data_IF_043761560317
#
_entry.id   IF_043761560317
#
_cell.length_a   1.000
_cell.length_b   1.000
_cell.length_c   1.000
_cell.angle_alpha   90.00
_cell.angle_beta   90.00
_cell.angle_gamma   90.00
#
_symmetry.space_group_name_H-M   'P 1'
#
loop_
_entity.id
_entity.type
_entity.pdbx_description
1 polymer ?
#
# COMPACT_ATOMS: atom_id res chain seq x y z
N UNK A 1 0.31 24.22 5.74
CA UNK A 1 0.90 23.43 6.64
C UNK A 1 1.75 22.14 5.65
N UNK A 2 3.02 22.65 4.55
CA UNK A 2 3.43 21.85 3.89
C UNK A 2 3.95 20.49 4.60
N UNK A 3 3.04 19.29 4.14
CA UNK A 3 3.69 17.68 4.54
C UNK A 3 5.01 17.32 3.70
N UNK A 4 5.74 16.71 5.01
CA UNK A 4 7.24 16.14 4.86
C UNK A 4 7.23 15.18 3.67
N UNK A 5 8.24 15.91 2.50
CA UNK A 5 7.91 14.72 1.64
C UNK A 5 9.17 14.13 2.03
N UNK A 6 8.70 12.63 1.99
CA UNK A 6 9.71 11.66 2.04
C UNK A 6 10.65 11.01 0.84
N UNK A 7 11.86 11.74 0.92
CA UNK A 7 12.60 11.67 -0.15
C UNK A 7 12.98 10.25 -0.81
N UNK A 8 12.52 9.76 -1.64
CA UNK A 8 12.85 8.77 -2.29
C UNK A 8 14.09 9.33 -3.21
N UNK A 9 15.07 8.57 -3.54
CA UNK A 9 16.51 8.42 -4.16
C UNK A 9 15.89 8.69 -5.71
N UNK A 10 15.00 9.09 -6.07
CA UNK A 10 14.26 8.71 -7.78
C UNK A 10 12.64 9.57 -6.97
N UNK A 11 12.07 10.42 -8.06
CA UNK A 11 11.15 11.69 -7.78
C UNK A 11 9.57 10.84 -7.80
N UNK A 12 9.88 9.48 -7.91
CA UNK A 12 8.64 8.44 -8.05
C UNK A 12 8.71 8.08 -6.58
N UNK A 13 7.11 7.48 -5.64
CA UNK A 13 6.65 7.13 -4.81
C UNK A 13 7.47 5.84 -4.75
N UNK A 14 7.86 5.10 -3.23
CA UNK A 14 7.57 4.10 -2.21
C UNK A 14 6.56 3.12 -2.82
N UNK A 15 5.44 3.54 -3.35
CA UNK A 15 4.52 2.84 -2.97
C UNK A 15 3.34 3.39 -4.39
N UNK A 16 2.82 2.38 -4.37
CA UNK A 16 2.20 2.92 -5.69
C UNK A 16 0.56 2.89 -4.93
N UNK A 17 -0.76 3.73 -5.29
CA UNK A 17 -1.78 3.44 -4.80
C UNK A 17 -3.07 4.24 -5.85
N UNK A 18 -4.45 3.67 -5.89
CA UNK A 18 -5.54 4.16 -6.18
C UNK A 18 -6.52 4.09 -5.08
N UNK A 19 -7.06 5.32 -5.25
CA UNK A 19 -8.30 5.56 -4.29
C UNK A 19 -9.95 5.54 -5.08
N UNK A 20 -10.02 4.24 -5.96
CA UNK A 20 -11.15 4.18 -6.68
C UNK A 20 -12.42 3.97 -6.65
N UNK A 21 -12.36 2.93 -5.09
CA UNK A 21 -13.70 2.76 -4.40
C UNK A 21 -13.43 2.22 -2.83
N UNK A 22 -14.39 1.78 -2.48
CA UNK A 22 -14.49 1.88 -1.05
C UNK A 22 -13.90 0.37 -0.33
N UNK A 23 -13.30 -0.59 -1.66
CA UNK A 23 -13.02 -2.13 -0.89
C UNK A 23 -11.49 -1.29 -1.17
N UNK A 24 -10.96 -1.99 0.11
CA UNK A 24 -9.04 -2.19 -0.71
C UNK A 24 -8.18 -3.26 -0.58
N UNK A 25 -7.65 -3.94 -1.67
CA UNK A 25 -6.73 -4.72 -1.98
C UNK A 25 -5.58 -4.11 -1.73
N UNK A 26 -4.35 -5.16 -0.73
CA UNK A 26 -3.57 -4.91 -0.79
C UNK A 26 -2.66 -5.94 -0.83
N UNK A 27 -1.10 -5.79 -0.86
CA UNK A 27 -0.01 -6.89 -1.06
C UNK A 27 1.31 -6.40 -0.13
N UNK A 28 1.52 -5.96 0.75
CA UNK A 28 2.66 -5.97 1.69
C UNK A 28 4.16 -6.53 1.60
N UNK A 29 3.50 -7.38 1.09
CA UNK A 29 4.55 -8.55 0.61
C UNK A 29 4.53 -9.05 -0.79
N UNK A 30 4.28 -8.02 -1.72
CA UNK A 30 4.71 -8.25 -3.34
C UNK A 30 6.24 -8.10 -3.49
N UNK A 31 7.28 -7.73 -2.50
CA UNK A 31 8.76 -7.26 -2.79
C UNK A 31 9.08 -8.18 -0.91
N UNK A 32 10.88 -8.67 -1.28
CA UNK A 32 11.24 -8.56 -0.05
C UNK A 32 11.75 -7.46 0.69
N UNK A 33 11.27 -7.46 1.90
CA UNK A 33 10.65 -6.17 3.07
C UNK A 33 11.60 -6.61 4.19
N UNK A 34 11.54 -5.81 5.21
CA UNK A 34 12.60 -5.85 6.55
C UNK A 34 11.74 -5.96 7.60
N UNK A 35 11.73 -7.13 8.44
CA UNK A 35 10.86 -6.73 9.73
C UNK A 35 12.37 -6.44 11.48
N UNK A 36 11.84 -5.73 11.87
CA UNK A 36 12.59 -6.14 13.29
C UNK A 36 13.74 -4.91 12.28
N UNK A 37 15.08 -4.48 13.50
CA UNK A 37 16.01 -4.13 13.56
C UNK A 37 16.41 -3.00 14.37
N UNK A 38 15.22 -2.35 15.03
CA UNK A 38 15.30 -1.38 15.98
C UNK A 38 14.69 -2.39 17.54
N UNK A 39 14.95 -1.62 18.30
CA UNK A 39 14.45 -1.54 19.71
C UNK A 39 14.81 -3.10 20.07
N UNK A 40 15.94 -3.45 19.92
CA UNK A 40 16.59 -4.73 20.23
C UNK A 40 16.40 -5.93 19.32
N UNK A 41 15.28 -5.89 18.82
CA UNK A 41 15.01 -6.56 17.51
C UNK A 41 15.64 -6.96 16.35
N UNK A 42 16.27 -8.51 16.54
CA UNK A 42 16.87 -8.93 15.37
C UNK A 42 16.09 -8.91 14.05
N UNK A 43 16.84 -8.19 13.29
CA UNK A 43 16.91 -7.95 12.07
C UNK A 43 16.45 -8.69 10.90
N UNK A 44 15.31 -9.35 10.54
CA UNK A 44 14.75 -10.11 9.23
C UNK A 44 15.06 -10.23 8.06
N UNK A 45 14.57 -10.51 7.04
CA UNK A 45 13.93 -10.60 5.50
C UNK A 45 12.68 -11.30 5.96
N UNK A 46 11.86 -10.69 4.94
CA UNK A 46 10.42 -10.98 5.20
C UNK A 46 10.14 -11.27 3.64
N UNK A 47 9.85 -12.80 2.88
CA UNK A 47 10.27 -13.13 1.55
C UNK A 47 9.11 -13.06 0.81
N UNK A 48 9.26 -12.33 -0.16
CA UNK A 48 7.94 -12.18 -1.10
C UNK A 48 6.79 -12.66 -1.24
N UNK A 49 5.90 -12.89 -1.27
CA UNK A 49 4.64 -13.14 -1.67
C UNK A 49 5.02 -13.48 -3.42
N UNK A 50 4.95 -14.07 -4.37
CA UNK A 50 5.00 -14.03 -5.64
C UNK A 50 4.10 -13.75 -5.84
N UNK A 51 3.64 -12.75 -7.24
CA UNK A 51 2.58 -12.36 -8.22
C UNK A 51 1.74 -11.86 -6.90
N UNK A 52 1.80 -11.60 -5.74
CA UNK A 52 0.71 -10.66 -4.97
C UNK A 52 0.12 -9.59 -5.41
N UNK A 53 0.95 -8.82 -5.80
CA UNK A 53 0.90 -7.09 -6.50
C UNK A 53 0.11 -7.40 -8.11
N UNK A 54 0.43 -8.29 -8.26
CA UNK A 54 -0.41 -8.73 -9.61
C UNK A 54 -1.59 -9.11 -9.75
N UNK A 55 -2.00 -9.73 -8.49
CA UNK A 55 -3.20 -10.43 -8.29
C UNK A 55 -4.34 -8.60 -7.84
N UNK A 56 -3.67 -8.20 -7.09
CA UNK A 56 -3.98 -6.96 -6.57
C UNK A 56 -4.76 -6.11 -7.59
N UNK A 57 -3.84 -5.77 -8.53
CA UNK A 57 -4.30 -5.16 -9.62
C UNK A 57 -5.02 -5.81 -10.59
N UNK A 58 -5.33 -6.97 -10.66
CA UNK A 58 -6.29 -7.83 -11.35
C UNK A 58 -7.61 -7.43 -10.63
N UNK A 59 -7.69 -8.10 -9.56
CA UNK A 59 -8.55 -7.67 -8.57
C UNK A 59 -9.37 -6.04 -8.80
N UNK A 60 -8.36 -5.68 -8.64
CA UNK A 60 -9.02 -3.41 -8.37
C UNK A 60 -9.32 -3.54 -9.29
N UNK A 61 -8.98 -3.87 -11.11
CA UNK A 61 -9.47 -3.38 -11.95
C UNK A 61 -10.72 -4.15 -12.17
N UNK A 62 -10.87 -5.25 -12.38
CA UNK A 62 -12.33 -6.85 -12.43
C UNK A 62 -13.50 -6.28 -11.59
N UNK A 63 -13.15 -5.50 -10.25
CA UNK A 63 -14.53 -5.13 -9.16
C UNK A 63 -14.76 -4.26 -9.87
N UNK A 64 -14.67 -3.29 -11.39
CA UNK A 64 -15.60 -2.30 -11.92
C UNK A 64 -16.13 -3.09 -12.31
N UNK A 65 -16.27 -4.25 -13.10
CA UNK A 65 -17.47 -5.31 -13.63
C UNK A 65 -18.94 -5.37 -12.76
N UNK A 66 -18.39 -5.45 -11.66
CA UNK A 66 -19.26 -5.92 -10.51
C UNK A 66 -20.16 -5.22 -9.61
N UNK A 67 -18.78 -4.02 -9.40
CA UNK A 67 -19.53 -2.53 -8.50
C UNK A 67 -19.44 -1.49 -9.08
N UNK A 68 -19.28 -1.52 -10.17
CA UNK A 68 -19.86 -0.19 -11.11
C UNK A 68 -18.46 0.61 -10.80
N UNK A 69 -17.49 0.59 -9.86
CA UNK A 69 -16.38 1.43 -9.42
C UNK A 69 -15.43 0.41 -9.63
N UNK A 70 -13.73 0.69 -9.84
CA UNK A 70 -12.72 0.14 -9.94
C UNK A 70 -12.40 -0.13 -8.03
N UNK A 71 -11.73 -0.83 -7.40
CA UNK A 71 -11.24 -1.07 -5.63
C UNK A 71 -9.96 0.09 -5.50
N UNK A 72 -10.02 0.06 -4.80
CA UNK A 72 -8.53 1.04 -4.31
C UNK A 72 -7.41 0.21 -3.92
N UNK A 73 -6.24 0.33 -3.88
CA UNK A 73 -5.26 -0.27 -3.96
C UNK A 73 -4.61 0.14 -3.51
N UNK A 74 -3.17 -0.61 -2.65
CA UNK A 74 -2.17 -0.38 -1.91
C UNK A 74 -1.32 -1.59 -2.35
N UNK A 75 0.41 -1.01 -3.30
CA UNK A 75 1.38 -1.86 -3.35
C UNK A 75 2.49 -1.26 -3.02
N UNK A 76 3.98 -2.10 -3.29
CA UNK A 76 4.80 -1.42 -3.08
C UNK A 76 5.42 -0.93 -4.31
N UNK A 77 5.64 -0.16 -5.25
CA UNK A 77 6.50 0.56 -6.75
C UNK A 77 7.60 -0.89 -6.87
N UNK A 78 7.33 -1.10 -7.48
CA UNK A 78 8.65 -2.41 -8.37
C UNK A 78 9.31 -2.13 -8.71
N UNK A 79 8.97 -1.22 -9.63
CA UNK A 79 10.19 -0.59 -10.23
C UNK A 79 10.90 0.24 -9.94
N UNK A 80 11.17 1.12 -8.55
CA UNK A 80 11.60 1.81 -8.25
C UNK A 80 12.15 0.82 -6.58
N UNK A 81 12.12 -0.40 -6.52
CA UNK A 81 12.25 -1.12 -5.58
C UNK A 81 13.67 -1.78 -5.75
N UNK A 82 14.66 -1.20 -4.64
CA UNK A 82 16.03 -1.93 -4.55
C UNK A 82 15.88 -3.37 -3.70
N UNK A 83 16.70 -4.14 -4.43
CA UNK A 83 16.85 -5.60 -3.65
C UNK A 83 17.36 -5.18 -2.03
N UNK A 84 16.77 -5.83 -1.17
CA UNK A 84 17.12 -5.65 0.42
C UNK A 84 17.41 -4.28 0.82
N UNK A 85 16.75 -2.81 -0.02
CA UNK A 85 16.54 -1.95 0.81
C UNK A 85 15.93 -1.68 2.40
N UNK A 86 16.56 -1.11 3.18
CA UNK A 86 16.13 -1.31 4.49
C UNK A 86 14.87 -0.25 4.69
N UNK A 87 14.95 0.85 3.85
CA UNK A 87 13.31 0.98 4.06
C UNK A 87 12.27 0.95 3.68
N UNK A 88 12.39 -0.38 3.34
CA UNK A 88 10.96 -1.05 2.78
C UNK A 88 10.94 -2.24 3.96
N UNK A 89 10.22 -1.45 5.07
CA UNK A 89 9.95 -1.87 6.16
C UNK A 89 8.77 -2.95 6.12
N UNK A 90 8.23 -3.97 6.97
CA UNK A 90 7.51 -4.74 7.12
C UNK A 90 6.06 -3.98 7.76
N UNK A 91 4.85 -3.65 6.71
CA UNK A 91 4.13 -2.63 7.50
C UNK A 91 3.37 -3.69 8.58
N UNK A 92 3.49 -5.03 8.54
CA UNK A 92 2.42 -5.39 9.27
C UNK A 92 3.31 -5.16 11.01
N UNK A 93 4.47 -5.32 10.92
CA UNK A 93 5.77 -4.96 12.10
C UNK A 93 6.21 -3.58 11.79
N UNK A 94 5.43 -2.35 11.99
CA UNK A 94 5.85 -0.96 12.66
C UNK A 94 6.19 -1.10 13.84
N UNK A 95 6.93 -0.18 13.87
CA UNK A 95 7.17 -0.20 15.75
C UNK A 95 6.33 1.77 15.65
N UNK A 96 5.87 1.92 16.62
CA UNK A 96 5.17 3.52 16.93
C UNK A 96 5.64 4.45 16.67
N UNK A 97 7.33 4.20 16.64
CA UNK A 97 8.31 5.11 16.03
C UNK A 97 8.58 4.93 14.30
N UNK A 98 8.10 3.95 13.87
CA UNK A 98 8.46 3.82 12.37
C UNK A 98 7.03 3.97 11.89
N UNK A 99 6.09 3.57 12.32
CA UNK A 99 4.82 4.31 11.72
C UNK A 99 4.33 5.75 11.23
N UNK A 100 5.00 6.85 12.01
CA UNK A 100 4.56 8.07 11.02
C UNK A 100 5.54 8.33 10.24
N UNK A 101 6.67 7.63 9.44
CA UNK A 101 7.06 8.01 8.47
C UNK A 101 7.17 6.59 7.30
N UNK A 102 6.19 6.08 7.66
CA UNK A 102 5.71 4.57 6.49
C UNK A 102 4.92 5.07 5.53
N UNK A 103 5.55 5.01 3.89
CA UNK A 103 4.58 5.40 2.87
C UNK A 103 3.59 4.76 2.83
N UNK A 104 3.25 3.12 3.44
CA UNK A 104 2.50 2.09 3.38
C UNK A 104 1.79 3.06 4.24
N UNK A 105 1.49 2.97 5.51
CA UNK A 105 0.93 3.87 6.64
C UNK A 105 -0.03 5.14 5.95
N UNK A 106 0.80 5.99 5.25
CA UNK A 106 0.50 7.39 4.62
C UNK A 106 -0.64 7.15 3.69
N UNK A 107 -0.47 5.81 2.90
CA UNK A 107 -1.07 5.18 2.01
C UNK A 107 -2.59 4.72 2.32
N UNK A 108 -2.52 4.13 3.54
CA UNK A 108 -3.27 3.68 4.36
C UNK A 108 -4.42 4.98 5.11
N UNK A 109 -4.10 5.98 5.79
CA UNK A 109 -4.89 6.99 6.01
C UNK A 109 -5.18 7.89 5.28
N UNK A 110 -4.52 8.05 3.72
CA UNK A 110 -5.36 8.56 2.90
C UNK A 110 -6.44 7.97 2.08
N UNK A 111 -6.25 6.49 2.23
CA UNK A 111 -7.94 5.82 1.71
C UNK A 111 -8.66 5.76 2.94
N UNK A 112 -8.34 5.54 4.23
CA UNK A 112 -9.34 5.59 5.18
C UNK A 112 -9.89 7.03 5.26
N UNK A 113 -9.30 8.35 5.10
CA UNK A 113 -9.77 9.64 5.53
C UNK A 113 -11.00 10.13 3.96
N UNK A 114 -10.51 9.43 3.04
CA UNK A 114 -11.10 9.12 1.54
C UNK A 114 -12.35 8.83 1.60
N UNK A 115 -12.46 7.91 2.50
CA UNK A 115 -13.69 6.77 2.04
C UNK A 115 -14.97 6.58 3.44
N UNK A 116 -13.99 7.35 4.75
CA UNK A 116 -14.83 7.55 6.25
C UNK A 116 -15.97 8.32 5.16
N UNK A 117 -16.91 7.84 6.02
CA UNK A 117 -18.57 7.94 5.90
C UNK A 117 -19.21 8.38 4.72
N UNK A 118 -18.12 7.87 3.84
CA UNK A 118 -19.04 7.71 2.49
C UNK A 118 -19.33 6.56 2.38
N UNK A 119 -20.80 6.14 1.52
CA UNK A 119 -21.25 4.55 1.74
C UNK A 119 -20.50 4.35 0.29
N UNK A 120 -20.69 2.43 -0.10
CA UNK A 120 -20.32 2.33 -0.84
C UNK A 120 -21.41 2.47 -1.92
N UNK A 121 -20.49 3.03 -3.72
CA UNK A 121 -21.71 3.17 -4.55
C UNK A 121 -22.23 2.14 -4.68
N UNK A 122 -23.68 2.95 -4.21
CA UNK A 122 -24.94 1.44 -4.77
C UNK A 122 -24.91 1.43 -6.25
N UNK A 123 -24.36 0.23 -6.74
CA UNK A 123 -24.23 -0.30 -7.71
C UNK A 123 -25.44 0.05 -8.69
N UNK A 124 -24.59 0.16 -10.05
CA UNK A 124 -25.51 1.33 -10.97
C UNK A 124 -26.59 0.06 -11.35
N UNK A 125 -27.80 0.11 -10.68
CA UNK A 125 -28.73 -0.75 -11.11
C UNK A 125 -29.48 -0.02 -12.13
N UNK A 126 -29.24 0.42 -13.53
CA UNK A 126 -29.72 1.45 -14.28
C UNK A 126 -29.10 0.67 -15.30
N UNK A 127 -29.76 -0.15 -16.41
CA UNK A 127 -30.45 -0.39 -17.88
C UNK A 127 -30.06 -1.55 -18.18
#
# INVERSE_FOLDING_TARGET
ATQPRCSGLSGEPDVVYSLGGPVLFTAPHSLNIVRGGRDGERRRIHKRERYSSELVLKLAAFSQEFLGQPASYIIWNRMTAKKADPRLLDPNYLTQSQSPYSPWHHALHNFESHWRGRPAAEGAGGA
#
